data_IF_999282050523
#
_entry.id   IF_999282050523
#
_cell.length_a   1.000
_cell.length_b   1.000
_cell.length_c   1.000
_cell.angle_alpha   90.00
_cell.angle_beta   90.00
_cell.angle_gamma   90.00
#
_symmetry.space_group_name_H-M   'P 1'
#
loop_
_entity.id
_entity.type
_entity.pdbx_description
1 polymer ?
#
# COMPACT_ATOMS: atom_id res chain seq x y z
N UNK A 1 -7.58 5.81 -8.25
CA UNK A 1 -7.12 5.04 -7.46
C UNK A 1 -7.44 6.10 -6.22
N UNK A 2 -7.90 5.13 -4.86
CA UNK A 2 -8.40 5.29 -3.83
C UNK A 2 -7.37 4.30 -2.60
N UNK A 3 -7.14 4.67 -1.22
CA UNK A 3 -6.64 4.48 -0.55
C UNK A 3 -7.18 3.23 0.23
N UNK A 4 -6.66 2.49 0.68
CA UNK A 4 -7.81 2.20 2.20
C UNK A 4 -6.48 1.34 3.44
N UNK A 5 -6.80 2.68 4.88
CA UNK A 5 -5.74 1.90 5.93
C UNK A 5 -6.48 1.15 6.67
N UNK A 6 -5.96 0.02 6.81
CA UNK A 6 -5.99 -0.94 7.78
C UNK A 6 -5.28 -1.17 8.80
N UNK A 7 -5.16 -2.34 9.54
CA UNK A 7 -4.40 -2.23 10.93
C UNK A 7 -2.70 -2.13 10.33
N UNK A 8 -2.06 -2.09 11.74
CA UNK A 8 -0.46 -1.79 11.10
C UNK A 8 0.04 -3.09 11.20
N UNK A 9 -0.44 -4.57 11.78
CA UNK A 9 -0.07 -5.32 11.84
C UNK A 9 -1.29 -6.41 12.86
N UNK A 10 -1.27 -7.67 11.74
CA UNK A 10 -1.59 -8.97 12.64
C UNK A 10 -1.19 -9.41 13.69
N UNK A 11 -1.85 -9.82 14.57
CA UNK A 11 -1.09 -10.50 16.12
C UNK A 11 -0.81 -11.85 15.08
N UNK A 12 0.04 -12.44 15.27
CA UNK A 12 0.81 -14.00 14.45
C UNK A 12 0.25 -14.92 14.99
N UNK A 13 -0.18 -14.77 16.35
CA UNK A 13 -0.64 -15.78 17.26
C UNK A 13 -2.13 -15.75 17.09
N UNK A 14 -2.33 -14.72 17.80
CA UNK A 14 -4.12 -14.48 17.45
C UNK A 14 -4.62 -14.02 16.31
N UNK A 15 -4.97 -14.31 15.24
CA UNK A 15 -5.66 -14.07 14.41
C UNK A 15 -6.83 -13.06 14.78
N UNK A 16 -7.77 -12.89 14.96
CA UNK A 16 -8.45 -12.18 15.61
C UNK A 16 -8.06 -10.32 16.12
N UNK A 17 -6.94 -10.20 16.58
CA UNK A 17 -5.98 -9.29 17.40
C UNK A 17 -4.91 -8.43 16.61
N UNK A 18 -4.31 -8.02 16.50
CA UNK A 18 -3.26 -6.95 15.60
C UNK A 18 -3.24 -5.38 16.65
N UNK A 19 -2.57 -4.80 15.92
CA UNK A 19 -1.86 -3.43 16.24
C UNK A 19 -2.89 -2.52 15.07
N UNK A 20 -3.36 -1.31 16.15
CA UNK A 20 -3.62 -0.26 14.86
C UNK A 20 -2.29 0.92 14.59
N UNK A 21 -2.78 1.33 13.51
CA UNK A 21 -1.74 2.64 13.28
C UNK A 21 -2.10 3.54 14.16
N UNK A 22 -1.06 4.24 15.26
CA UNK A 22 -1.07 5.63 15.80
C UNK A 22 -2.09 6.47 15.04
N UNK A 23 -2.52 7.70 15.41
CA UNK A 23 -3.52 8.68 15.51
C UNK A 23 -1.84 9.57 13.55
N UNK A 24 -1.03 9.47 14.46
CA UNK A 24 0.15 10.26 13.59
C UNK A 24 1.22 9.42 12.01
N UNK A 25 0.45 8.04 12.39
CA UNK A 25 1.08 6.68 11.71
C UNK A 25 -0.14 6.97 10.56
N UNK A 26 -1.03 6.86 11.04
CA UNK A 26 -2.70 7.25 10.17
C UNK A 26 -2.71 8.53 9.16
N UNK A 27 -2.18 9.55 9.70
CA UNK A 27 -2.36 10.73 8.96
C UNK A 27 -1.10 11.10 8.10
N UNK A 28 -0.16 10.09 8.52
CA UNK A 28 1.50 10.46 7.67
C UNK A 28 0.57 9.44 6.48
N UNK A 29 0.02 8.36 6.55
CA UNK A 29 -0.36 7.15 5.23
C UNK A 29 -1.93 8.05 4.72
N UNK A 30 -2.47 8.84 5.31
CA UNK A 30 -3.63 9.82 4.73
C UNK A 30 -2.93 10.52 3.65
N UNK A 31 -1.67 11.30 4.30
CA UNK A 31 -1.37 12.21 3.52
C UNK A 31 -0.17 12.47 2.47
N UNK A 32 0.42 10.24 2.49
CA UNK A 32 0.60 10.30 1.34
C UNK A 32 0.02 9.53 0.47
N UNK A 33 -1.06 8.91 0.91
CA UNK A 33 -2.14 8.48 -0.34
C UNK A 33 -2.44 9.97 -1.19
N UNK A 34 -3.09 10.81 -0.38
CA UNK A 34 -3.26 12.46 -1.11
C UNK A 34 -2.02 12.44 -1.90
N UNK A 35 -1.04 13.14 -1.74
CA UNK A 35 0.44 13.21 -2.54
C UNK A 35 0.73 12.43 -3.26
N UNK A 36 0.22 10.91 -3.60
CA UNK A 36 0.05 9.60 -4.53
C UNK A 36 -0.49 9.69 -5.30
N UNK A 37 -1.73 10.69 -4.97
CA UNK A 37 -3.04 11.02 -6.08
C UNK A 37 -4.16 10.26 -5.79
N UNK A 38 -4.32 9.41 -4.84
CA UNK A 38 -5.83 8.66 -4.04
C UNK A 38 -6.72 9.77 -4.30
N UNK A 39 -7.57 9.42 -4.51
CA UNK A 39 -8.96 10.35 -4.68
C UNK A 39 -10.29 10.41 -3.64
N UNK A 40 -9.73 9.31 -2.93
CA UNK A 40 -10.51 9.28 -1.66
C UNK A 40 -9.57 8.16 -0.50
N UNK A 41 -9.85 8.26 0.66
CA UNK A 41 -9.13 6.86 1.77
C UNK A 41 -10.24 6.74 2.55
N UNK A 42 -10.08 5.78 2.29
CA UNK A 42 -11.41 4.49 3.00
C UNK A 42 -10.61 4.06 4.60
N UNK A 43 -11.25 4.15 5.56
CA UNK A 43 -10.23 3.74 6.99
C UNK A 43 -11.32 2.47 7.50
N UNK A 44 -10.21 1.56 7.69
CA UNK A 44 -11.25 0.56 7.56
C UNK A 44 -10.96 0.08 9.98
N UNK A 45 -12.10 0.46 10.49
CA UNK A 45 -12.23 0.21 12.01
C UNK A 45 -12.70 -0.68 12.59
N UNK A 46 -12.94 -1.55 12.08
CA UNK A 46 -13.63 -3.24 12.61
C UNK A 46 -12.11 -4.11 13.15
N UNK A 47 -12.14 -4.39 14.63
CA UNK A 47 -13.35 -4.93 15.51
C UNK A 47 -14.27 -3.57 16.22
N UNK A 48 -15.41 -3.79 16.36
CA UNK A 48 -16.23 -3.16 17.65
C UNK A 48 -15.46 -3.47 18.72
N UNK A 49 -14.48 -2.83 19.11
CA UNK A 49 -14.01 -3.14 20.45
C UNK A 49 -13.85 -1.99 21.69
N UNK A 50 -14.51 -1.63 22.59
CA UNK A 50 -15.56 -2.39 23.26
C UNK A 50 -16.51 -2.36 22.64
N UNK A 51 -17.63 -3.41 22.93
CA UNK A 51 -18.83 -3.81 21.49
C UNK A 51 -19.27 -3.31 21.39
N UNK A 52 -19.71 -1.34 22.23
CA UNK A 52 -20.79 -0.59 22.17
C UNK A 52 -19.89 0.19 21.34
N UNK A 53 -18.74 0.34 21.02
CA UNK A 53 -17.73 1.37 20.42
C UNK A 53 -18.45 1.51 18.91
N UNK A 54 -19.33 2.43 18.81
CA UNK A 54 -20.02 3.34 17.07
C UNK A 54 -18.65 2.87 15.75
N UNK A 55 -17.32 3.67 16.62
CA UNK A 55 -16.31 3.73 15.45
C UNK A 55 -15.29 2.81 15.96
N UNK A 56 -15.60 1.38 16.43
CA UNK A 56 -14.68 0.22 16.41
C UNK A 56 -13.79 0.70 17.09
N UNK A 57 -12.37 0.39 16.65
CA UNK A 57 -11.06 0.19 16.72
C UNK A 57 -10.76 1.76 17.14
N UNK A 58 -11.07 2.89 16.64
CA UNK A 58 -10.85 3.96 16.50
C UNK A 58 -10.61 5.18 17.64
N UNK A 59 -9.33 5.62 18.04
CA UNK A 59 -9.53 6.35 19.33
C UNK A 59 -9.74 8.31 19.38
N UNK A 60 -9.54 8.77 20.07
CA UNK A 60 -9.62 10.27 19.94
C UNK A 60 -8.11 11.23 19.16
N UNK A 61 -7.15 10.11 19.14
CA UNK A 61 -5.87 10.37 18.46
C UNK A 61 -6.35 9.87 16.96
N UNK A 62 -7.16 9.52 16.88
CA UNK A 62 -7.60 8.83 15.11
C UNK A 62 -8.42 9.73 14.93
N UNK A 63 -9.56 10.57 15.18
CA UNK A 63 -10.27 11.79 15.00
C UNK A 63 -9.83 13.15 14.83
N UNK A 64 -8.69 13.13 15.73
CA UNK A 64 -7.86 14.60 15.77
C UNK A 64 -7.10 14.44 14.18
N UNK A 65 -6.32 13.14 13.99
CA UNK A 65 -5.70 12.78 12.83
C UNK A 65 -6.45 13.06 11.59
N UNK A 66 -7.77 12.54 11.80
CA UNK A 66 -9.10 12.67 10.62
C UNK A 66 -9.27 14.11 10.32
N UNK A 67 -9.51 15.06 11.27
CA UNK A 67 -9.37 16.50 11.11
C UNK A 67 -8.40 16.92 10.77
N UNK A 68 -7.19 16.88 11.10
CA UNK A 68 -5.91 17.46 10.78
C UNK A 68 -5.63 16.97 9.41
N UNK A 69 -5.77 15.96 8.82
CA UNK A 69 -5.41 16.00 7.64
C UNK A 69 -6.98 16.37 6.47
N UNK A 70 -7.98 16.34 7.33
CA UNK A 70 -8.93 17.39 6.36
C UNK A 70 -8.62 18.86 6.14
N UNK A 71 -8.45 19.88 7.03
CA UNK A 71 -7.73 20.72 6.95
C UNK A 71 -6.38 21.07 6.26
N UNK A 72 -5.76 19.95 5.87
CA UNK A 72 -4.55 20.08 5.14
C UNK A 72 -4.76 19.62 4.26
N UNK A 73 -6.09 18.80 3.59
CA UNK A 73 -6.32 19.11 1.61
C UNK A 73 -6.42 20.16 1.47
N UNK A 74 -7.53 20.60 2.12
CA UNK A 74 -8.28 22.31 2.02
C UNK A 74 -6.90 23.10 2.07
N UNK A 75 -5.97 23.27 2.73
CA UNK A 75 -5.01 24.25 2.82
C UNK A 75 -3.81 24.11 2.33
N UNK A 76 -3.66 22.75 1.59
CA UNK A 76 -2.46 22.59 0.50
C UNK A 76 -2.99 21.25 -0.86
N UNK A 77 -3.89 22.45 -1.92
CA UNK A 77 -4.72 21.40 -2.61
C UNK A 77 -3.76 21.22 -3.77
N UNK A 78 -2.28 22.31 -4.07
CA UNK A 78 -1.48 21.92 -4.88
C UNK A 78 -0.61 20.60 -4.78
N UNK A 79 -0.69 19.58 -3.22
CA UNK A 79 0.24 18.30 -2.80
C UNK A 79 -0.55 17.27 -3.46
N UNK A 80 -1.74 17.43 -3.86
CA UNK A 80 -2.59 16.08 -4.70
C UNK A 80 -1.63 15.82 -5.85
N UNK A 81 -1.34 14.37 -5.55
CA UNK A 81 -0.53 14.16 -6.53
C UNK A 81 0.57 14.58 -6.74
N UNK A 82 1.40 15.16 -6.20
CA UNK A 82 2.74 15.79 -6.31
C UNK A 82 3.85 14.92 -6.59
N UNK A 83 3.41 13.75 -5.56
CA UNK A 83 4.77 12.21 -5.63
C UNK A 83 4.00 11.64 -6.87
N UNK A 84 5.20 11.94 -7.94
CA UNK A 84 4.86 10.91 -9.02
C UNK A 84 5.86 9.67 -9.57
N UNK A 85 5.43 8.56 -9.63
CA UNK A 85 6.05 7.71 -10.20
C UNK A 85 6.83 8.09 -11.18
N UNK A 86 8.16 7.32 -11.36
CA UNK A 86 8.82 7.60 -12.45
C UNK A 86 9.44 5.97 -13.08
N UNK A 87 9.11 5.35 -11.83
CA UNK A 87 9.93 3.80 -12.13
C UNK A 87 8.47 2.63 -11.91
N UNK A 88 8.11 1.77 -12.43
CA UNK A 88 7.76 0.77 -12.94
C UNK A 88 8.46 -0.48 -12.25
N UNK A 89 8.03 -1.39 -11.55
CA UNK A 89 8.10 -2.86 -11.43
C UNK A 89 6.78 -3.58 -12.08
N UNK A 90 6.95 -4.45 -13.22
CA UNK A 90 5.98 -5.03 -13.88
C UNK A 90 6.55 -6.29 -13.33
N UNK A 91 4.64 -6.77 -13.11
CA UNK A 91 4.78 -8.47 -12.60
C UNK A 91 4.06 -8.92 -13.59
N UNK A 92 4.01 -10.42 -13.43
CA UNK A 92 3.25 -10.78 -14.75
C UNK A 92 2.09 -10.56 -14.65
N UNK A 93 1.27 -11.13 -15.98
CA UNK A 93 0.01 -10.81 -16.21
C UNK A 93 -1.37 -11.84 -14.89
N UNK A 94 -2.07 -11.18 -14.35
CA UNK A 94 -3.10 -11.85 -13.84
C UNK A 94 -2.04 -12.60 -12.21
N UNK A 95 -1.08 -11.63 -11.82
CA UNK A 95 -0.27 -12.81 -10.68
C UNK A 95 -1.35 -12.07 -9.40
N UNK A 96 -2.39 -12.22 -8.95
CA UNK A 96 -2.68 -11.46 -7.94
C UNK A 96 -2.48 -11.69 -6.30
N UNK A 97 -0.92 -11.61 -6.12
CA UNK A 97 -0.62 -12.39 -4.99
C UNK A 97 -1.01 -11.53 -4.12
N UNK A 98 -0.54 -11.97 -2.89
CA UNK A 98 -1.43 -11.11 -1.37
C UNK A 98 0.21 -10.24 -1.02
N UNK A 99 1.22 -10.24 -1.30
CA UNK A 99 2.12 -9.20 -0.95
C UNK A 99 2.77 -9.19 0.19
N UNK A 100 2.37 -9.87 1.07
CA UNK A 100 2.23 -9.86 2.94
C UNK A 100 4.14 -10.04 3.41
N UNK A 101 3.61 -11.90 2.70
CA UNK A 101 5.83 -12.33 2.53
C UNK A 101 5.68 -13.07 1.56
N UNK A 102 6.71 -13.48 1.31
CA UNK A 102 6.92 -14.42 0.28
C UNK A 102 6.38 -15.84 -0.02
N UNK A 103 5.63 -16.00 1.11
CA UNK A 103 4.99 -17.55 0.86
C UNK A 103 3.48 -17.27 0.82
N UNK A 104 3.22 -15.97 0.94
CA UNK A 104 1.47 -15.15 0.89
C UNK A 104 0.61 -15.90 -0.64
N UNK A 105 -0.28 -16.15 -0.34
CA UNK A 105 -1.36 -16.34 -1.16
C UNK A 105 -1.72 -15.62 -2.32
N UNK A 106 -1.69 -16.76 -3.40
CA UNK A 106 -2.30 -15.92 -4.90
C UNK A 106 -3.97 -16.08 -5.09
N UNK A 107 -4.47 -14.80 -5.29
CA UNK A 107 -5.63 -14.39 -5.49
C UNK A 107 -6.56 -15.43 -4.35
N UNK A 108 -5.53 -15.47 -2.96
CA UNK A 108 -6.61 -15.55 -1.64
C UNK A 108 -6.68 -17.12 -1.44
N UNK A 109 -6.49 -17.86 -2.96
CA UNK A 109 -6.40 -19.51 -2.73
C UNK A 109 -5.44 -20.57 -2.64
N UNK A 110 -4.03 -19.98 -3.25
CA UNK A 110 -3.58 -20.77 -3.71
C UNK A 110 -2.74 -20.39 -2.50
N UNK A 111 -1.58 -21.15 -2.36
CA UNK A 111 -0.20 -21.04 -1.71
C UNK A 111 0.83 -20.43 -2.65
N UNK A 112 1.70 -19.87 -2.46
CA UNK A 112 3.23 -19.49 -3.14
C UNK A 112 3.35 -20.07 -3.76
N UNK A 113 4.13 -19.78 -5.28
CA UNK A 113 4.74 -20.70 -6.26
C UNK A 113 6.32 -20.31 -6.63
N UNK A 114 6.88 -21.19 -7.28
CA UNK A 114 7.86 -21.07 -7.66
C UNK A 114 8.08 -19.26 -8.02
N UNK A 115 7.74 -18.63 -8.43
CA UNK A 115 8.09 -17.08 -9.07
C UNK A 115 8.20 -16.06 -7.58
N UNK A 116 7.04 -16.69 -6.67
CA UNK A 116 7.10 -15.86 -5.19
C UNK A 116 8.29 -15.11 -4.55
N UNK A 117 9.08 -16.19 -4.17
CA UNK A 117 10.29 -15.29 -3.54
C UNK A 117 11.20 -14.42 -4.68
N UNK A 118 11.45 -14.40 -6.05
CA UNK A 118 12.01 -13.93 -6.81
C UNK A 118 11.06 -12.40 -6.80
N UNK A 119 9.80 -12.18 -6.88
CA UNK A 119 8.87 -10.77 -6.99
C UNK A 119 8.90 -10.45 -5.57
N UNK A 120 9.08 -11.30 -4.14
CA UNK A 120 9.22 -10.76 -3.70
C UNK A 120 10.72 -10.05 -3.09
N UNK A 121 11.54 -10.25 -3.68
CA UNK A 121 13.07 -10.16 -3.29
C UNK A 121 13.10 -8.86 -4.15
N UNK A 122 12.78 -8.97 -5.83
CA UNK A 122 12.46 -7.53 -6.68
C UNK A 122 11.93 -6.33 -5.78
N UNK A 123 10.87 -6.88 -5.59
CA UNK A 123 9.55 -5.72 -5.03
C UNK A 123 10.35 -4.98 -3.60
N UNK A 124 10.92 -5.62 -2.64
CA UNK A 124 11.78 -4.98 -1.78
C UNK A 124 13.10 -4.27 -1.75
N UNK A 125 13.52 -4.63 -2.80
CA UNK A 125 14.60 -3.75 -3.39
C UNK A 125 14.55 -2.58 -3.94
N UNK A 126 13.23 -2.70 -4.87
CA UNK A 126 12.59 -1.68 -5.78
C UNK A 126 11.97 -0.43 -4.48
N UNK A 127 11.39 -1.37 -3.66
CA UNK A 127 10.47 -0.42 -2.57
C UNK A 127 11.64 0.71 -1.74
N UNK A 128 13.28 0.07 -1.53
CA UNK A 128 13.80 0.30 -0.84
C UNK A 128 14.61 1.14 -1.32
N UNK A 129 15.01 1.54 -2.45
CA UNK A 129 15.81 2.42 -3.58
C UNK A 129 13.94 3.36 -4.09
N UNK A 130 13.13 3.12 -4.37
CA UNK A 130 12.62 3.96 -5.07
C UNK A 130 11.34 4.94 -4.31
N UNK A 131 10.68 3.85 -3.39
CA UNK A 131 9.46 4.19 -2.24
C UNK A 131 8.39 4.30 -2.81
N UNK A 132 8.04 5.81 -2.94
CA UNK A 132 6.49 6.14 -3.14
C UNK A 132 6.85 6.43 -4.64
N UNK A 133 7.85 6.53 -5.65
CA UNK A 133 8.22 6.58 -6.52
C UNK A 133 7.92 5.41 -7.96
N UNK A 134 7.93 4.58 -6.67
CA UNK A 134 7.35 3.37 -7.74
C UNK A 134 6.23 2.81 -7.99
N UNK A 135 5.82 2.66 -9.06
CA UNK A 135 4.17 2.27 -9.34
C UNK A 135 4.65 0.21 -9.84
N UNK A 136 3.43 -0.82 -8.69
CA UNK A 136 3.51 -1.89 -9.29
C UNK A 136 2.31 -2.39 -10.41
N UNK A 137 2.90 -2.68 -11.38
CA UNK A 137 1.90 -2.83 -12.28
C UNK A 137 2.00 -4.28 -13.07
N UNK A 138 0.95 -4.80 -13.16
CA UNK A 138 0.54 -6.34 -14.21
C UNK A 138 1.31 -5.91 -15.90
N UNK A 139 2.00 -6.89 -16.68
CA UNK A 139 2.08 -7.18 -17.91
C UNK A 139 0.88 -7.24 -18.74
N UNK A 140 0.07 -6.57 -18.61
CA UNK A 140 -1.61 -6.25 -19.41
C UNK A 140 -1.36 -5.81 -20.67
N UNK A 141 -1.36 -6.10 -21.86
CA UNK A 141 -1.15 -5.64 -23.52
C UNK A 141 -2.18 -4.33 -23.16
N UNK A 142 -3.56 -4.27 -22.93
CA UNK A 142 -4.67 -3.61 -23.16
C UNK A 142 -4.38 -2.69 -22.23
N UNK A 143 -2.97 -2.59 -21.50
CA UNK A 143 -2.47 -0.87 -20.80
C UNK A 143 -1.02 -0.98 -20.88
N UNK A 144 -0.67 -0.89 -21.99
CA UNK A 144 0.66 -0.54 -22.47
C UNK A 144 1.90 0.55 -21.75
N UNK A 145 2.45 0.05 -20.77
CA UNK A 145 3.67 1.14 -20.59
C UNK A 145 5.09 1.82 -20.63
N UNK A 146 4.81 1.74 -22.02
CA UNK A 146 6.10 2.13 -23.10
C UNK A 146 5.31 4.00 -22.48
N UNK A 147 6.97 4.63 -22.41
CA UNK A 147 6.93 5.62 -22.30
C UNK A 147 5.94 6.60 -21.24
N UNK A 148 5.40 5.55 -20.27
CA UNK A 148 5.00 6.25 -18.76
C UNK A 148 5.59 6.58 -17.98
N UNK A 149 7.35 5.23 -17.46
CA UNK A 149 8.02 5.59 -16.86
C UNK A 149 9.40 5.55 -17.83
N UNK A 150 10.34 6.19 -16.48
CA UNK A 150 11.83 6.50 -17.14
C UNK A 150 12.65 5.22 -16.83
N UNK A 151 12.16 4.65 -15.79
CA UNK A 151 12.61 3.01 -15.52
C UNK A 151 12.07 1.93 -15.18
N UNK A 152 12.12 0.71 -15.91
CA UNK A 152 11.05 -0.17 -15.70
C UNK A 152 11.78 -1.22 -15.65
N UNK A 153 11.59 -1.94 -14.45
CA UNK A 153 12.07 -3.34 -14.31
C UNK A 153 10.47 -4.25 -14.42
N UNK A 154 11.10 -5.42 -14.83
CA UNK A 154 10.64 -6.74 -14.85
C UNK A 154 10.79 -7.80 -13.57
N UNK A 155 9.55 -8.26 -13.18
CA UNK A 155 10.15 -9.13 -12.14
C UNK A 155 11.13 -10.24 -12.34
N UNK A 156 10.72 -10.79 -13.50
CA UNK A 156 11.85 -11.84 -13.78
C UNK A 156 13.73 -11.26 -13.77
N UNK A 157 13.68 -10.26 -13.75
CA UNK A 157 15.24 -9.32 -13.54
C UNK A 157 16.03 -10.14 -12.21
N UNK A 158 17.43 -10.18 -12.45
CA UNK A 158 18.22 -10.07 -11.46
C UNK A 158 19.33 -8.68 -11.25
N UNK A 159 18.39 -8.41 -10.06
CA UNK A 159 19.07 -7.22 -9.93
C UNK A 159 20.27 -7.34 -8.45
N UNK A 160 21.20 -7.09 -8.30
CA UNK A 160 22.25 -7.17 -7.54
C UNK A 160 22.35 -5.55 -6.91
N UNK A 161 22.26 -5.21 -5.65
CA UNK A 161 22.66 -4.59 -4.42
C UNK A 161 24.56 -4.40 -4.50
N UNK A 162 24.62 -3.26 -4.67
CA UNK A 162 26.10 -3.08 -4.59
C UNK A 162 26.51 -2.41 -2.97
#
# INVERSE_FOLDING_TARGET
MGSIIVWNGRDEIDETSGNYKTGDEMLSDMKISYQTGAKYVVIFNYPTYPGDNKYGILTDDHFVALETFWNYVHQNPNDYGVIKANTALVLPQDYGWGMRHPEDRIWGYWGSDELSPQIWNITQLLLEEYGFELDIVYNDPTFPIANKYKTIYYWNQILSID
#
